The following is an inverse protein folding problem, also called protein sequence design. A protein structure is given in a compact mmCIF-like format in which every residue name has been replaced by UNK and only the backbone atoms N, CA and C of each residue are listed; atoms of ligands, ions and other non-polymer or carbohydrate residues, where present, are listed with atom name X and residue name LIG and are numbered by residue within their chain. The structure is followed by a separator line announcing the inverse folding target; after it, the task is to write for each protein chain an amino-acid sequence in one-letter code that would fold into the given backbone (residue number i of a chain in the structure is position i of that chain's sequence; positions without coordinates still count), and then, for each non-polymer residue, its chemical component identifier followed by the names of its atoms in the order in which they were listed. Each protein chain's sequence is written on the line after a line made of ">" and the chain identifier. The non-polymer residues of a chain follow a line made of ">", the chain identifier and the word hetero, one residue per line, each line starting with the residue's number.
data_IF_312410236528
#
_entry.id   IF_312410236528
#
_cell.length_a   1.000
_cell.length_b   1.000
_cell.length_c   1.000
_cell.angle_alpha   90.00
_cell.angle_beta   90.00
_cell.angle_gamma   90.00
#
_symmetry.space_group_name_H-M   'P 1'
#
loop_
_entity.id
_entity.type
_entity.pdbx_description
1 polymer ?
#
# COMPACT_ATOMS: atom_id res chain seq x y z
N UNK A 1 20.93 -18.35 18.57
CA UNK A 1 21.47 -17.86 19.90
C UNK A 1 22.13 -18.70 20.54
N UNK A 2 23.51 -18.35 20.77
CA UNK A 2 24.62 -19.16 21.63
C UNK A 2 23.81 -20.13 22.65
N UNK A 3 24.73 -20.89 23.11
CA UNK A 3 24.43 -22.15 23.74
C UNK A 3 23.92 -21.84 25.59
N UNK A 4 25.05 -20.91 25.62
CA UNK A 4 24.60 -20.30 27.26
C UNK A 4 23.11 -19.35 26.74
N UNK A 5 22.86 -18.12 26.50
CA UNK A 5 21.56 -17.90 26.32
C UNK A 5 20.62 -18.82 26.08
N UNK A 6 20.57 -19.37 25.12
CA UNK A 6 19.52 -21.04 24.59
C UNK A 6 19.36 -21.82 26.26
N UNK A 7 20.13 -22.06 26.67
CA UNK A 7 20.20 -22.63 28.33
C UNK A 7 19.66 -21.47 29.49
N UNK A 8 20.35 -20.52 29.37
CA UNK A 8 19.56 -19.37 30.71
C UNK A 8 18.32 -19.61 29.99
N UNK A 9 17.79 -19.37 28.96
CA UNK A 9 15.89 -19.15 28.90
C UNK A 9 15.38 -20.42 29.21
N UNK A 10 15.81 -21.28 28.42
CA UNK A 10 15.06 -22.72 28.99
C UNK A 10 15.13 -23.05 30.58
N UNK A 11 16.53 -22.57 30.83
CA UNK A 11 15.84 -23.18 32.59
C UNK A 11 15.40 -21.80 33.35
N UNK A 12 15.36 -20.71 32.84
CA UNK A 12 14.24 -19.79 33.75
C UNK A 12 12.87 -20.29 33.39
N UNK A 13 12.41 -20.15 32.81
CA UNK A 13 11.40 -20.45 31.99
C UNK A 13 10.49 -22.05 32.25
N UNK A 14 11.39 -22.95 32.25
CA UNK A 14 10.93 -24.14 32.90
C UNK A 14 10.77 -23.84 34.64
N UNK A 15 12.08 -23.57 34.96
CA UNK A 15 12.23 -23.12 36.48
C UNK A 15 11.05 -22.31 37.35
N UNK A 16 10.56 -21.31 36.34
CA UNK A 16 9.24 -20.60 37.10
C UNK A 16 7.63 -21.25 36.46
N UNK A 17 7.67 -22.23 35.78
CA UNK A 17 6.79 -22.72 35.33
C UNK A 17 6.47 -24.35 36.67
N UNK A 18 7.93 -24.59 37.23
CA UNK A 18 8.08 -25.46 38.14
C UNK A 18 7.62 -24.75 39.37
N UNK A 19 8.06 -23.99 39.39
CA UNK A 19 7.97 -22.57 40.57
C UNK A 19 6.12 -22.33 41.07
N UNK A 20 5.91 -22.44 40.08
CA UNK A 20 4.30 -21.54 39.97
C UNK A 20 3.20 -22.81 40.07
N UNK A 21 3.65 -24.03 40.05
CA UNK A 21 3.40 -25.16 39.83
C UNK A 21 3.20 -25.68 41.31
N UNK A 22 4.78 -25.35 41.80
CA UNK A 22 4.97 -25.90 42.89
C UNK A 22 3.88 -24.77 44.27
N UNK A 23 3.94 -23.63 43.83
CA UNK A 23 3.36 -22.63 44.58
C UNK A 23 1.53 -23.26 44.38
N UNK A 24 0.65 -23.13 43.20
CA UNK A 24 -0.34 -23.50 43.10
C UNK A 24 -0.53 -24.77 44.23
N UNK A 25 0.30 -25.97 44.44
CA UNK A 25 -0.07 -26.95 44.66
C UNK A 25 0.35 -27.03 46.31
N UNK A 26 1.32 -26.49 47.12
CA UNK A 26 1.26 -25.59 48.13
C UNK A 26 0.68 -24.81 49.00
N UNK A 27 -0.25 -23.64 48.09
CA UNK A 27 -1.11 -23.27 48.41
C UNK A 27 -2.57 -24.28 48.49
N UNK A 28 -2.54 -25.06 48.16
CA UNK A 28 -3.92 -25.75 48.30
C UNK A 28 -3.84 -26.68 49.28
N UNK A 29 -2.50 -27.41 49.86
CA UNK A 29 -2.10 -28.07 50.79
C UNK A 29 -3.01 -27.76 52.47
N UNK A 30 -2.60 -26.23 52.22
CA UNK A 30 -2.85 -25.83 53.72
C UNK A 30 -4.63 -24.70 53.61
N UNK A 31 -4.70 -25.47 52.76
CA UNK A 31 -6.88 -24.63 52.60
C UNK A 31 -7.70 -25.70 53.58
N UNK A 32 -8.59 -24.93 53.46
CA UNK A 32 -9.84 -25.80 54.35
C UNK A 32 -10.39 -26.46 53.38
N UNK A 33 -11.33 -27.46 53.76
CA UNK A 33 -12.11 -28.29 52.93
C UNK A 33 -13.62 -27.71 51.82
N UNK A 34 -13.69 -26.59 52.84
CA UNK A 34 -15.47 -26.30 52.32
C UNK A 34 -15.48 -24.99 52.63
N UNK A 35 -16.30 -24.12 52.07
CA UNK A 35 -16.14 -22.67 52.01
C UNK A 35 -16.67 -22.60 53.42
N UNK A 36 -16.31 -21.04 54.37
CA UNK A 36 -16.70 -20.76 55.04
C UNK A 36 -16.25 -19.15 55.38
N UNK A 37 -17.24 -18.94 56.31
CA UNK A 37 -17.64 -17.55 56.72
C UNK A 37 -16.47 -16.75 57.77
N UNK A 38 -15.24 -17.95 58.18
CA UNK A 38 -14.58 -17.77 59.09
C UNK A 38 -12.81 -16.69 58.70
N UNK A 39 -13.15 -15.76 59.59
CA UNK A 39 -11.68 -14.75 58.81
C UNK A 39 -10.58 -14.55 59.87
N UNK A 40 -9.54 -14.22 59.52
CA UNK A 40 -8.18 -14.88 59.64
C UNK A 40 -7.92 -14.17 60.76
N UNK A 41 -8.67 -13.44 61.54
CA UNK A 41 -8.33 -13.02 62.64
C UNK A 41 -7.70 -11.25 62.63
N UNK A 42 -7.25 -10.70 61.74
CA UNK A 42 -6.63 -9.83 61.65
C UNK A 42 -7.56 -8.53 60.71
N UNK A 43 -7.84 -7.60 61.26
CA UNK A 43 -8.67 -6.70 60.39
C UNK A 43 -7.75 -5.17 59.93
N UNK A 44 -7.62 -4.97 58.24
CA UNK A 44 -6.88 -4.03 57.97
C UNK A 44 -7.78 -3.10 57.45
N UNK A 45 -7.51 -1.51 58.08
CA UNK A 45 -8.90 -0.91 57.66
C UNK A 45 -10.53 -1.05 57.35
N UNK A 46 -10.92 -1.59 58.52
CA UNK A 46 -12.02 -2.89 58.41
C UNK A 46 -12.40 -3.39 57.52
N UNK A 47 -11.51 -4.25 56.94
CA UNK A 47 -11.30 -5.18 55.57
C UNK A 47 -10.76 -6.12 56.47
N UNK A 48 -11.64 -7.54 56.46
CA UNK A 48 -11.19 -8.59 57.25
C UNK A 48 -11.42 -9.88 55.65
N UNK A 49 -9.79 -10.67 55.65
CA UNK A 49 -10.35 -11.70 54.90
C UNK A 49 -10.75 -13.13 55.53
N UNK A 50 -11.05 -13.67 54.21
CA UNK A 50 -12.02 -15.23 54.25
C UNK A 50 -11.07 -16.11 54.51
N UNK A 51 -10.97 -17.37 55.00
CA UNK A 51 -9.82 -18.20 54.75
C UNK A 51 -10.99 -19.57 53.92
N UNK A 52 -10.46 -19.11 52.55
CA UNK A 52 -11.74 -19.99 51.77
C UNK A 52 -10.80 -20.79 50.99
N UNK A 53 -11.00 -21.88 50.81
CA UNK A 53 -10.44 -23.03 49.84
C UNK A 53 -10.21 -22.10 48.31
N UNK A 54 -9.34 -22.57 47.10
CA UNK A 54 -9.56 -22.26 45.94
C UNK A 54 -10.62 -22.58 45.33
N UNK A 55 -11.47 -22.34 45.00
CA UNK A 55 -12.59 -22.71 43.82
C UNK A 55 -11.96 -23.72 42.82
N UNK A 56 -12.65 -24.89 42.44
CA UNK A 56 -12.08 -26.30 42.19
C UNK A 56 -12.05 -25.76 40.76
N UNK A 57 -12.87 -25.18 40.20
CA UNK A 57 -12.68 -25.09 38.87
C UNK A 57 -11.66 -24.17 37.94
N UNK A 58 -11.03 -22.49 39.25
CA UNK A 58 -10.29 -22.23 38.72
C UNK A 58 -9.08 -22.60 39.17
N UNK A 59 -8.85 -23.89 39.95
CA UNK A 59 -7.36 -24.68 39.84
C UNK A 59 -7.18 -25.48 38.95
N UNK A 60 -8.56 -26.05 38.68
CA UNK A 60 -8.36 -27.00 37.37
C UNK A 60 -7.90 -26.09 35.70
N UNK A 61 -8.65 -24.88 36.04
CA UNK A 61 -7.85 -23.69 34.30
C UNK A 61 -6.58 -23.66 35.06
N UNK A 62 -6.41 -23.33 35.96
CA UNK A 62 -4.72 -22.75 36.00
C UNK A 62 -3.91 -24.07 35.97
N UNK A 63 -3.95 -25.38 36.29
CA UNK A 63 -3.49 -26.54 35.67
C UNK A 63 -3.72 -26.97 34.26
N UNK A 64 -4.65 -26.49 33.80
CA UNK A 64 -4.77 -26.05 31.92
C UNK A 64 -3.86 -25.42 31.49
N UNK A 65 -3.63 -24.32 31.92
CA UNK A 65 -2.90 -23.27 31.48
C UNK A 65 -1.57 -23.58 31.43
N UNK A 66 -0.93 -24.29 32.74
CA UNK A 66 0.19 -25.03 33.21
C UNK A 66 0.56 -26.11 31.69
N UNK A 67 -0.19 -27.10 31.51
CA UNK A 67 -0.51 -27.93 30.70
C UNK A 67 -0.60 -27.75 29.08
N UNK A 68 -1.37 -26.81 28.95
CA UNK A 68 -0.98 -26.20 27.99
C UNK A 68 -0.24 -25.18 27.13
N UNK A 69 0.83 -24.66 28.08
CA UNK A 69 2.15 -24.03 27.91
C UNK A 69 3.27 -24.79 27.93
N UNK A 70 3.30 -25.92 28.64
CA UNK A 70 4.00 -27.21 28.50
C UNK A 70 4.12 -27.58 27.01
N UNK A 71 2.82 -27.91 26.67
CA UNK A 71 2.69 -28.75 25.47
C UNK A 71 3.11 -28.04 24.34
N UNK A 72 2.88 -26.63 24.27
CA UNK A 72 3.05 -25.16 23.46
C UNK A 72 4.42 -25.11 23.12
N UNK A 73 5.01 -25.19 24.54
CA UNK A 73 6.78 -25.57 24.87
C UNK A 73 7.57 -26.69 24.00
N UNK A 74 6.87 -27.53 23.60
CA UNK A 74 7.10 -28.92 22.84
C UNK A 74 6.60 -28.51 21.53
N UNK A 75 5.79 -27.71 21.10
CA UNK A 75 5.10 -27.83 19.57
C UNK A 75 6.06 -26.68 18.85
N UNK A 76 6.36 -25.68 19.85
CA UNK A 76 6.93 -24.23 19.10
C UNK A 76 8.12 -23.96 19.81
N UNK A 77 8.95 -23.51 18.91
CA UNK A 77 10.01 -22.76 19.60
C UNK A 77 9.91 -21.43 20.38
N UNK A 78 10.84 -21.26 21.62
CA UNK A 78 10.46 -20.81 22.72
C UNK A 78 11.41 -21.04 23.91
N UNK A 79 11.94 -22.69 24.10
CA UNK A 79 12.96 -22.91 25.10
C UNK A 79 14.09 -22.72 23.97
N UNK A 80 15.03 -21.53 24.25
CA UNK A 80 16.05 -21.18 24.11
C UNK A 80 16.20 -21.31 22.44
N UNK A 81 16.92 -22.41 21.93
CA UNK A 81 17.55 -22.69 20.44
C UNK A 81 16.57 -24.22 20.13
N UNK A 82 15.13 -24.38 20.98
CA UNK A 82 14.48 -25.75 20.93
C UNK A 82 13.89 -24.95 19.27
N UNK A 83 13.23 -25.63 18.33
CA UNK A 83 12.89 -25.68 17.37
C UNK A 83 11.23 -25.98 17.51
N UNK A 84 11.26 -26.55 18.35
CA UNK A 84 9.75 -27.05 17.90
C UNK A 84 9.60 -28.35 17.25
N UNK A 85 8.57 -29.06 17.87
CA UNK A 85 7.97 -30.52 17.05
C UNK A 85 6.94 -30.09 16.39
N UNK A 86 6.34 -29.11 16.03
CA UNK A 86 5.15 -28.86 15.12
C UNK A 86 5.39 -29.86 14.17
N UNK A 87 4.57 -30.53 13.69
CA UNK A 87 4.58 -31.82 12.31
C UNK A 87 3.68 -30.50 10.84
N UNK A 88 4.68 -30.77 10.07
CA UNK A 88 3.90 -30.44 8.81
C UNK A 88 5.13 -29.24 8.48
N UNK A 89 6.36 -29.23 9.25
CA UNK A 89 7.39 -27.47 8.93
C UNK A 89 8.77 -28.61 9.00
N UNK A 90 8.55 -29.67 8.12
CA UNK A 90 9.64 -30.18 7.80
C UNK A 90 10.41 -29.04 6.63
N UNK A 91 9.66 -29.30 5.89
CA UNK A 91 9.92 -28.71 4.53
C UNK A 91 8.63 -27.80 4.14
N UNK A 92 9.36 -26.16 3.09
CA UNK A 92 8.07 -25.68 2.77
C UNK A 92 6.60 -26.27 2.02
N UNK A 93 6.92 -27.45 1.14
CA UNK A 93 6.15 -28.25 0.62
C UNK A 93 6.75 -29.62 0.94
N UNK A 94 6.03 -30.15 1.69
CA UNK A 94 6.10 -31.66 2.30
C UNK A 94 6.58 -32.92 1.17
N UNK A 95 5.18 -32.61 0.63
CA UNK A 95 5.04 -33.15 -0.94
C UNK A 95 6.33 -33.30 -1.94
N UNK A 96 6.69 -32.31 -2.21
CA UNK A 96 8.20 -32.25 -3.23
C UNK A 96 9.31 -31.88 -2.60
N UNK A 97 9.29 -32.08 -1.04
CA UNK A 97 10.34 -31.68 -0.24
C UNK A 97 11.16 -30.06 -0.66
N UNK A 98 10.50 -29.33 -1.44
CA UNK A 98 11.25 -28.16 -1.28
C UNK A 98 11.50 -27.38 0.09
N UNK A 99 12.75 -26.94 -0.31
CA UNK A 99 13.01 -26.52 1.35
C UNK A 99 12.59 -25.13 1.87
N UNK A 100 12.84 -24.43 2.96
CA UNK A 100 12.32 -23.14 3.49
C UNK A 100 14.19 -22.58 2.78
N UNK A 101 13.44 -21.12 2.60
CA UNK A 101 14.33 -20.52 2.34
C UNK A 101 15.89 -20.17 2.92
N UNK A 102 16.08 -20.58 4.25
CA UNK A 102 16.51 -20.79 4.97
C UNK A 102 17.70 -22.22 5.49
N UNK A 103 17.13 -22.47 4.37
CA UNK A 103 17.71 -24.44 5.06
C UNK A 103 17.74 -25.05 5.99
N UNK A 104 16.45 -24.55 6.87
CA UNK A 104 16.51 -25.03 8.16
C UNK A 104 14.37 -25.88 8.35
N UNK A 105 14.57 -26.89 9.17
CA UNK A 105 12.94 -27.34 9.06
C UNK A 105 12.98 -26.45 10.51
N UNK A 106 11.20 -26.56 11.08
CA UNK A 106 10.74 -26.50 11.90
C UNK A 106 9.86 -25.32 11.83
N UNK A 107 9.05 -25.10 12.96
CA UNK A 107 8.09 -23.68 12.93
C UNK A 107 9.07 -22.65 12.83
N UNK A 108 8.57 -21.29 12.09
CA UNK A 108 8.88 -20.19 12.42
C UNK A 108 7.89 -19.17 11.85
N UNK A 109 7.66 -17.75 12.45
CA UNK A 109 6.95 -16.89 11.60
C UNK A 109 7.12 -16.87 9.98
N UNK A 110 8.41 -17.05 9.90
CA UNK A 110 8.98 -16.74 8.31
C UNK A 110 8.52 -18.18 7.50
N UNK A 111 8.70 -19.50 8.62
CA UNK A 111 8.13 -20.57 7.38
C UNK A 111 7.00 -20.63 6.99
N UNK A 112 6.14 -19.89 8.31
CA UNK A 112 4.32 -20.03 8.08
C UNK A 112 3.74 -18.85 7.04
N UNK A 113 4.51 -17.51 7.01
CA UNK A 113 4.61 -16.86 5.87
C UNK A 113 4.90 -17.31 4.55
N UNK A 114 5.90 -18.41 4.52
CA UNK A 114 6.08 -18.76 3.21
C UNK A 114 5.31 -20.11 2.91
N UNK A 115 5.20 -20.91 3.81
CA UNK A 115 3.86 -21.45 3.33
C UNK A 115 2.78 -20.66 3.01
N UNK A 116 2.17 -20.03 3.16
CA UNK A 116 1.20 -19.04 2.87
C UNK A 116 1.20 -18.78 1.56
N UNK A 117 2.09 -17.92 1.36
CA UNK A 117 2.50 -17.82 -0.15
C UNK A 117 2.86 -18.46 -0.97
N UNK A 118 3.61 -19.85 -0.99
CA UNK A 118 3.81 -20.96 -1.64
C UNK A 118 2.25 -21.37 -2.06
N UNK A 119 1.42 -21.48 -1.18
CA UNK A 119 -0.65 -22.22 -1.26
C UNK A 119 -0.59 -21.18 -2.01
N UNK A 120 -0.56 -19.52 -1.80
CA UNK A 120 -1.25 -18.22 -2.52
C UNK A 120 -0.76 -18.46 -3.96
N UNK A 121 0.23 -18.63 -4.15
CA UNK A 121 1.70 -18.44 -5.30
C UNK A 121 0.70 -20.30 -6.32
N UNK A 122 0.61 -21.42 -5.48
CA UNK A 122 0.21 -22.01 -6.79
C UNK A 122 -0.96 -22.23 -6.73
N UNK A 123 -2.34 -21.00 -6.07
CA UNK A 123 -3.68 -21.25 -6.31
C UNK A 123 -4.20 -20.16 -7.37
N UNK A 124 -3.07 -19.07 -7.18
CA UNK A 124 -3.85 -17.60 -7.51
C UNK A 124 -2.73 -17.80 -9.37
N UNK A 125 -1.14 -17.76 -8.93
CA UNK A 125 -0.22 -17.81 -10.06
C UNK A 125 -0.72 -18.23 -11.08
N UNK A 126 -1.57 -19.09 -11.51
CA UNK A 126 -1.92 -19.39 -12.92
C UNK A 126 -3.04 -18.82 -13.17
N UNK A 127 -3.38 -18.00 -12.50
CA UNK A 127 -5.13 -17.02 -12.96
C UNK A 127 -4.14 -15.55 -13.39
N UNK A 128 -2.91 -14.95 -12.13
CA UNK A 128 -1.92 -13.77 -13.19
C UNK A 128 -1.27 -14.34 -14.20
N UNK A 129 -0.67 -15.64 -14.32
CA UNK A 129 -0.09 -15.53 -15.34
C UNK A 129 -0.82 -16.07 -16.50
N UNK A 130 -1.87 -16.51 -16.45
CA UNK A 130 -3.23 -16.57 -17.82
C UNK A 130 -3.05 -14.64 -18.25
N UNK A 131 -3.34 -13.86 -17.55
CA UNK A 131 -3.77 -12.57 -18.32
C UNK A 131 -2.22 -11.96 -18.25
N UNK A 132 -0.89 -11.57 -17.72
CA UNK A 132 -0.03 -11.71 -18.15
C UNK A 132 0.74 -11.93 -19.28
N UNK A 133 0.19 -13.16 -20.09
CA UNK A 133 0.33 -13.55 -21.16
C UNK A 133 -0.86 -13.24 -21.95
N UNK A 134 -1.59 -12.55 -21.65
CA UNK A 134 -2.62 -11.91 -22.66
C UNK A 134 -2.09 -10.26 -22.80
N UNK A 135 -2.35 -9.74 -24.43
CA UNK A 135 -2.70 -8.03 -24.42
C UNK A 135 -3.22 -7.38 -23.92
N UNK A 136 -2.47 -6.57 -23.45
CA UNK A 136 -3.45 -5.33 -21.98
C UNK A 136 -4.92 -5.19 -22.89
N UNK A 137 -5.22 -5.15 -24.26
CA UNK A 137 -6.51 -4.58 -24.74
C UNK A 137 -7.46 -5.99 -24.30
N UNK A 138 -6.99 -7.04 -24.85
CA UNK A 138 -7.58 -7.92 -24.16
C UNK A 138 -8.04 -8.28 -22.96
N UNK A 139 -7.15 -8.23 -22.22
CA UNK A 139 -7.02 -8.38 -20.70
C UNK A 139 -8.28 -7.26 -20.27
N UNK A 140 -7.87 -6.00 -20.64
CA UNK A 140 -9.33 -5.03 -20.42
C UNK A 140 -10.75 -5.24 -20.93
N UNK A 141 -10.84 -6.23 -21.60
CA UNK A 141 -12.25 -6.98 -22.27
C UNK A 141 -12.64 -8.33 -20.89
N UNK A 142 -11.95 -9.08 -20.54
CA UNK A 142 -12.40 -9.55 -19.21
C UNK A 142 -12.67 -8.97 -18.23
N UNK A 143 -14.08 -9.20 -17.74
CA UNK A 143 -14.52 -8.59 -16.80
C UNK A 143 -14.26 -9.08 -15.51
N UNK A 144 -13.68 -10.03 -15.09
CA UNK A 144 -12.74 -11.01 -14.49
C UNK A 144 -11.26 -9.76 -14.19
N UNK A 145 -10.61 -10.23 -15.02
CA UNK A 145 -9.16 -9.03 -14.83
C UNK A 145 -9.76 -8.01 -14.36
N UNK A 146 -11.04 -6.81 -15.02
CA UNK A 146 -11.58 -5.69 -14.46
C UNK A 146 -11.50 -5.79 -13.01
N UNK A 147 -12.23 -6.98 -12.37
CA UNK A 147 -12.54 -7.13 -11.52
C UNK A 147 -11.42 -6.94 -10.23
N UNK A 148 -10.49 -7.74 -10.80
CA UNK A 148 -9.38 -8.25 -10.28
C UNK A 148 -8.69 -6.71 -10.03
N UNK A 149 -8.14 -5.75 -11.03
CA UNK A 149 -7.64 -4.81 -11.47
C UNK A 149 -8.24 -3.66 -10.74
N UNK A 150 -9.57 -3.61 -10.64
CA UNK A 150 -10.03 -2.61 -9.57
C UNK A 150 -9.78 -2.61 -7.98
N UNK A 151 -10.08 -3.90 -7.71
CA UNK A 151 -9.06 -4.36 -6.34
C UNK A 151 -7.68 -3.40 -6.44
N UNK A 152 -7.09 -3.95 -6.85
CA UNK A 152 -5.61 -3.67 -6.88
C UNK A 152 -5.37 -2.09 -7.25
N UNK A 153 -5.97 -1.45 -7.75
CA UNK A 153 -6.44 0.09 -7.79
C UNK A 153 -6.70 0.61 -6.74
N UNK A 154 -7.76 -0.11 -5.95
CA UNK A 154 -8.83 0.42 -4.80
C UNK A 154 -7.38 0.49 -3.27
N UNK A 155 -6.49 -0.58 -3.89
CA UNK A 155 -5.67 -0.98 -2.44
C UNK A 155 -4.54 0.28 -3.00
N UNK A 156 -3.93 0.28 -4.01
CA UNK A 156 -2.50 0.94 -4.29
C UNK A 156 -2.58 1.89 -5.18
N UNK A 157 -3.89 2.68 -6.00
CA UNK A 157 -3.55 3.56 -6.77
C UNK A 157 -4.42 4.65 -6.37
N UNK A 158 -5.45 4.18 -5.26
CA UNK A 158 -6.71 5.30 -5.15
C UNK A 158 -6.58 6.73 -4.30
N UNK A 159 -5.66 6.08 -3.52
CA UNK A 159 -4.90 7.07 -2.62
C UNK A 159 -4.49 8.76 -3.17
N UNK A 160 -3.89 8.73 -4.35
CA UNK A 160 -3.45 9.48 -5.06
C UNK A 160 -4.12 9.96 -6.26
N UNK A 161 -5.09 8.93 -6.94
CA UNK A 161 -5.60 9.14 -8.41
C UNK A 161 -7.31 9.22 -8.25
N UNK A 162 -7.55 9.10 -7.11
CA UNK A 162 -8.89 9.15 -6.02
C UNK A 162 -9.72 7.82 -6.30
N UNK A 163 -10.79 7.61 -5.54
CA UNK A 163 -11.24 6.06 -5.39
C UNK A 163 -12.46 6.37 -6.91
N UNK A 164 -12.62 6.77 -7.32
CA UNK A 164 -13.21 6.71 -8.85
C UNK A 164 -12.24 7.08 -9.84
N UNK A 165 -11.12 6.54 -9.72
CA UNK A 165 -10.04 7.25 -10.67
C UNK A 165 -9.50 8.54 -11.22
N UNK A 166 -10.40 9.40 -10.80
CA UNK A 166 -10.87 11.01 -11.49
C UNK A 166 -9.68 12.34 -11.03
N UNK A 167 -8.64 11.28 -10.45
CA UNK A 167 -7.72 12.34 -10.05
C UNK A 167 -8.18 13.52 -8.96
N UNK A 168 -7.23 14.40 -8.42
CA UNK A 168 -7.32 15.52 -7.47
C UNK A 168 -6.40 16.21 -8.33
N UNK A 169 -6.18 17.79 -7.17
CA UNK A 169 -5.05 18.44 -7.46
C UNK A 169 -3.46 18.04 -7.14
N UNK A 170 -2.88 17.86 -8.04
CA UNK A 170 -1.56 17.83 -8.30
C UNK A 170 -1.45 16.09 -9.20
N UNK A 171 -2.75 15.15 -9.08
CA UNK A 171 -2.95 13.89 -9.73
C UNK A 171 -4.11 13.79 -10.93
N UNK A 172 -3.53 13.43 -11.98
CA UNK A 172 -4.17 12.65 -13.00
C UNK A 172 -5.50 12.45 -12.85
N UNK A 173 -6.62 12.80 -13.18
CA UNK A 173 -7.77 11.55 -14.20
C UNK A 173 -7.03 10.91 -15.06
N UNK A 174 -7.39 9.43 -14.62
CA UNK A 174 -7.50 8.52 -15.40
C UNK A 174 -8.47 7.94 -16.16
N UNK A 175 -9.58 8.25 -16.29
CA UNK A 175 -11.01 8.09 -17.05
C UNK A 175 -11.24 9.01 -18.13
N UNK A 176 -10.37 9.76 -18.09
CA UNK A 176 -10.43 11.09 -19.48
C UNK A 176 -9.64 10.10 -20.73
N UNK A 177 -9.56 11.24 -21.88
CA UNK A 177 -8.91 10.74 -23.03
C UNK A 177 -7.15 11.99 -22.94
N UNK A 178 -7.21 12.55 -22.10
CA UNK A 178 -5.73 13.43 -21.67
C UNK A 178 -4.80 12.88 -21.05
N UNK A 179 -3.94 12.27 -21.72
CA UNK A 179 -2.45 11.43 -21.66
C UNK A 179 -1.50 12.10 -21.53
N UNK A 180 -0.78 12.20 -20.30
CA UNK A 180 0.16 13.01 -20.60
C UNK A 180 1.68 12.53 -21.16
N UNK A 181 1.67 11.30 -20.51
CA UNK A 181 2.82 10.17 -21.41
C UNK A 181 2.10 9.23 -22.65
N UNK A 182 1.55 9.40 -22.79
CA UNK A 182 0.81 8.71 -24.23
C UNK A 182 -0.29 7.72 -23.68
N UNK A 183 -1.42 7.49 -23.82
CA UNK A 183 -2.69 6.41 -23.49
C UNK A 183 -2.87 4.72 -24.12
N UNK A 184 -1.65 4.64 -24.85
CA UNK A 184 -1.65 3.09 -25.58
C UNK A 184 -1.36 2.28 -24.65
N UNK A 185 -1.59 1.57 -24.44
CA UNK A 185 -1.76 0.51 -23.54
C UNK A 185 -0.44 -0.17 -22.68
N UNK A 186 0.76 -0.36 -23.85
CA UNK A 186 2.38 -0.52 -23.80
C UNK A 186 2.80 0.64 -22.94
N UNK A 187 2.24 1.91 -23.10
CA UNK A 187 2.64 3.24 -22.60
C UNK A 187 2.15 3.47 -20.64
N UNK A 188 1.25 2.84 -21.07
CA UNK A 188 0.38 3.27 -19.43
C UNK A 188 1.03 2.00 -18.67
N UNK A 189 1.38 1.10 -19.09
CA UNK A 189 2.03 -0.17 -18.26
C UNK A 189 3.42 0.07 -18.55
N UNK A 190 4.29 1.22 -18.63
CA UNK A 190 5.47 1.53 -18.98
C UNK A 190 5.27 2.84 -17.68
N UNK A 191 4.22 3.28 -17.98
CA UNK A 191 4.26 4.55 -16.79
C UNK A 191 3.74 3.72 -15.24
N UNK A 192 3.49 3.17 -15.58
CA UNK A 192 3.15 2.11 -13.63
C UNK A 192 4.17 1.54 -13.33
N UNK A 193 4.57 0.36 -14.51
CA UNK A 193 6.60 -0.29 -13.79
C UNK A 193 7.29 0.69 -13.49
N UNK A 194 7.61 1.77 -14.44
CA UNK A 194 9.21 2.51 -14.29
C UNK A 194 8.70 3.36 -13.53
N UNK A 195 7.39 4.31 -13.53
CA UNK A 195 7.20 5.51 -12.77
C UNK A 195 7.66 6.08 -13.61
N UNK A 196 7.34 7.64 -12.94
CA UNK A 196 7.43 8.94 -14.66
C UNK A 196 7.82 9.99 -13.35
N UNK A 197 8.49 11.17 -13.93
CA UNK A 197 8.76 12.14 -13.56
C UNK A 197 8.32 12.85 -14.37
N UNK A 198 7.89 13.94 -14.15
CA UNK A 198 7.46 15.43 -14.99
C UNK A 198 8.23 16.84 -14.33
N UNK A 199 8.91 17.24 -15.58
CA UNK A 199 9.80 18.52 -15.28
C UNK A 199 9.00 19.20 -15.68
N UNK A 200 8.71 20.91 -15.57
CA UNK A 200 8.40 21.90 -15.60
C UNK A 200 9.69 22.62 -15.24
N UNK A 201 10.32 23.41 -15.62
CA UNK A 201 11.28 24.72 -14.85
C UNK A 201 10.42 25.43 -14.42
N UNK A 202 11.33 26.64 -13.53
CA UNK A 202 10.70 27.93 -13.14
C UNK A 202 10.98 28.67 -13.79
N UNK A 203 10.56 29.54 -14.58
CA UNK A 203 10.63 30.63 -15.69
C UNK A 203 10.87 32.12 -14.82
N UNK A 204 10.56 32.46 -14.03
CA UNK A 204 10.51 33.60 -13.20
C UNK A 204 11.66 34.54 -13.16
N UNK A 205 13.16 33.50 -12.90
CA UNK A 205 14.35 34.30 -13.56
C UNK A 205 14.49 34.72 -14.86
N UNK A 206 13.64 33.66 -15.46
CA UNK A 206 14.18 33.96 -17.23
C UNK A 206 13.36 34.91 -17.97
N UNK A 207 11.84 35.08 -17.23
CA UNK A 207 11.12 35.85 -18.35
C UNK A 207 10.34 36.77 -17.62
N UNK A 208 10.67 36.78 -15.92
CA UNK A 208 10.34 37.94 -15.29
C UNK A 208 8.92 37.70 -14.54
N UNK A 209 8.07 38.17 -13.82
CA UNK A 209 6.55 38.53 -13.39
C UNK A 209 6.12 38.76 -14.48
N UNK A 210 6.69 39.57 -15.45
CA UNK A 210 5.64 40.28 -16.44
C UNK A 210 5.12 39.06 -17.43
N UNK A 211 6.71 38.30 -18.24
CA UNK A 211 6.41 37.52 -19.14
C UNK A 211 5.73 36.38 -18.19
N UNK A 212 5.87 36.47 -17.17
CA UNK A 212 5.09 34.80 -16.33
C UNK A 212 3.31 35.29 -17.03
N UNK A 213 3.13 36.49 -16.35
CA UNK A 213 1.89 36.90 -16.62
C UNK A 213 1.04 37.12 -18.22
N UNK A 214 2.18 37.15 -19.11
CA UNK A 214 1.98 37.61 -20.50
C UNK A 214 1.92 35.75 -21.13
N UNK A 215 2.88 34.81 -20.47
CA UNK A 215 2.30 33.57 -21.03
C UNK A 215 0.95 32.83 -20.03
N UNK A 216 0.94 33.48 -19.54
CA UNK A 216 -0.43 33.00 -18.80
C UNK A 216 -1.48 33.57 -19.46
N UNK A 217 -1.69 34.77 -19.59
CA UNK A 217 -2.52 35.13 -20.59
C UNK A 217 -2.90 34.98 -22.06
N UNK A 218 -1.59 34.38 -22.97
CA UNK A 218 -1.71 33.63 -23.92
C UNK A 218 -2.18 32.23 -23.66
N UNK A 219 -1.92 31.50 -22.99
CA UNK A 219 -2.16 29.85 -22.61
C UNK A 219 -3.94 29.98 -22.48
N UNK A 220 -4.25 31.10 -21.20
CA UNK A 220 -5.96 31.17 -21.25
C UNK A 220 -6.69 31.35 -22.57
N UNK A 221 -6.15 32.47 -23.27
CA UNK A 221 -6.85 33.35 -24.08
C UNK A 221 -6.88 32.94 -25.60
N UNK A 222 -5.31 32.60 -25.78
CA UNK A 222 -5.35 31.70 -27.44
C UNK A 222 -5.07 30.18 -27.48
N UNK A 223 -4.92 29.39 -26.81
CA UNK A 223 -4.47 27.77 -26.75
C UNK A 223 -5.68 27.76 -25.83
N UNK A 224 -6.39 27.88 -25.10
CA UNK A 224 -8.01 27.46 -24.26
C UNK A 224 -9.10 28.61 -24.82
N UNK A 225 -9.12 29.49 -25.43
CA UNK A 225 -10.07 30.61 -25.72
C UNK A 225 -11.08 30.93 -24.64
N UNK A 226 -10.54 30.82 -23.57
CA UNK A 226 -11.86 31.73 -22.41
C UNK A 226 -11.14 33.29 -22.09
N UNK A 227 -11.58 33.78 -21.38
CA UNK A 227 -11.74 35.12 -21.39
C UNK A 227 -10.73 35.51 -20.35
N UNK A 228 -9.76 36.26 -20.20
CA UNK A 228 -9.42 36.88 -19.10
C UNK A 228 -9.63 37.30 -17.79
N UNK A 229 -9.38 37.56 -16.58
CA UNK A 229 -10.09 37.91 -15.65
C UNK A 229 -9.85 39.81 -15.65
N UNK A 230 -11.24 40.70 -15.26
CA UNK A 230 -10.84 42.51 -15.34
C UNK A 230 -9.75 42.77 -14.54
N UNK A 231 -9.24 43.97 -15.07
CA UNK A 231 -8.07 44.07 -14.25
C UNK A 231 -6.76 43.61 -14.53
N UNK A 232 -6.81 43.01 -15.32
CA UNK A 232 -5.36 42.35 -15.20
C UNK A 232 -4.15 42.41 -16.26
N UNK A 233 -2.89 42.63 -16.12
CA UNK A 233 -1.93 43.58 -17.03
C UNK A 233 -1.34 42.41 -17.30
N UNK A 234 -1.64 42.10 -18.71
CA UNK A 234 -0.69 41.21 -19.20
C UNK A 234 -1.05 41.27 -21.15
N UNK A 235 -0.04 40.69 -21.25
CA UNK A 235 -0.34 41.06 -23.05
C UNK A 235 -0.07 39.75 -23.28
N UNK A 236 -1.07 39.06 -23.99
CA UNK A 236 -1.14 37.63 -24.82
C UNK A 236 -0.01 37.35 -26.28
N UNK A 237 0.06 38.98 -26.57
CA UNK A 237 0.83 38.54 -28.51
C UNK A 237 2.42 38.43 -27.66
N UNK A 238 2.39 39.22 -26.56
CA UNK A 238 4.02 39.06 -26.02
C UNK A 238 3.93 37.65 -25.54
N UNK A 239 3.29 36.83 -24.70
CA UNK A 239 3.12 35.73 -23.91
C UNK A 239 3.33 34.46 -25.08
N UNK A 240 2.54 35.02 -26.47
CA UNK A 240 3.24 34.30 -27.69
C UNK A 240 4.26 34.38 -28.29
N UNK A 241 5.21 35.09 -28.46
CA UNK A 241 6.53 35.07 -28.53
C UNK A 241 7.33 34.53 -27.35
N UNK A 242 6.95 34.86 -26.49
CA UNK A 242 7.89 34.01 -25.54
C UNK A 242 7.52 32.17 -25.09
N UNK A 243 6.31 32.70 -26.13
CA UNK A 243 5.97 30.57 -25.60
C UNK A 243 6.76 29.96 -27.06
N UNK A 244 6.71 30.71 -27.97
CA UNK A 244 7.27 30.63 -29.28
C UNK A 244 8.90 30.13 -28.87
N UNK A 245 9.72 30.75 -28.18
CA UNK A 245 10.79 30.84 -28.05
C UNK A 245 11.24 29.75 -27.21
N UNK A 246 10.31 29.65 -26.29
CA UNK A 246 11.01 28.84 -24.53
C UNK A 246 9.69 27.63 -23.99
N UNK A 247 8.72 28.03 -24.43
CA UNK A 247 7.41 27.00 -23.90
C UNK A 247 7.67 25.85 -25.29
N UNK A 248 7.18 26.48 -26.57
CA UNK A 248 7.40 25.23 -27.37
C UNK A 248 8.35 24.34 -27.80
N UNK A 249 9.26 23.82 -27.13
CA UNK A 249 9.91 23.21 -27.18
C UNK A 249 10.16 21.78 -26.51
N UNK A 250 8.81 21.53 -25.37
CA UNK A 250 8.25 20.48 -24.19
C UNK A 250 6.70 20.88 -25.14
N UNK A 251 6.01 21.69 -25.07
CA UNK A 251 4.48 21.56 -25.59
C UNK A 251 3.91 21.80 -26.74
N UNK A 252 5.01 22.17 -27.73
CA UNK A 252 5.00 21.96 -29.54
C UNK A 252 4.20 23.47 -29.83
N UNK A 253 4.18 23.79 -31.06
CA UNK A 253 3.53 25.05 -31.67
C UNK A 253 2.17 25.80 -31.51
N UNK A 254 1.42 24.69 -31.32
CA UNK A 254 -0.05 24.41 -31.07
C UNK A 254 -0.26 24.09 -29.49
N UNK A 255 0.52 24.18 -28.70
CA UNK A 255 0.27 23.97 -27.14
C UNK A 255 0.15 22.42 -26.82
N UNK A 256 -0.06 21.88 -28.44
CA UNK A 256 -0.80 19.94 -27.70
C UNK A 256 -0.20 19.14 -27.16
N UNK A 257 1.45 19.38 -26.59
CA UNK A 257 2.33 18.92 -25.60
C UNK A 257 2.55 17.84 -25.90
N UNK A 258 4.03 17.34 -25.80
CA UNK A 258 4.69 16.14 -25.99
C UNK A 258 4.26 14.84 -25.12
N UNK A 259 4.11 13.77 -25.23
CA UNK A 259 4.08 12.76 -24.56
C UNK A 259 5.19 12.26 -24.09
N UNK A 260 6.73 12.25 -24.99
CA UNK A 260 8.22 11.77 -24.82
C UNK A 260 8.57 13.19 -23.33
N UNK A 261 7.99 14.02 -23.14
CA UNK A 261 8.46 14.56 -22.25
C UNK A 261 6.91 14.83 -20.66
N UNK A 262 6.22 13.96 -20.83
CA UNK A 262 4.97 14.22 -19.92
C UNK A 262 4.03 15.71 -19.90
N UNK A 263 4.91 16.59 -21.20
CA UNK A 263 4.32 17.81 -21.48
C UNK A 263 2.74 17.76 -21.85
N UNK A 264 1.57 18.21 -21.16
CA UNK A 264 0.23 18.43 -21.12
C UNK A 264 -0.29 19.10 -22.37
N UNK A 265 -0.99 18.29 -22.99
CA UNK A 265 -2.22 19.67 -23.88
C UNK A 265 -2.46 20.51 -23.09
N UNK A 266 -2.09 21.76 -23.45
CA UNK A 266 -2.41 23.40 -22.75
C UNK A 266 -3.85 23.49 -23.93
N UNK A 267 -4.41 23.08 -24.55
CA UNK A 267 -5.29 23.38 -25.13
C UNK A 267 -7.08 22.82 -23.97
N UNK A 268 -6.76 21.76 -23.33
CA UNK A 268 -8.13 21.52 -22.91
C UNK A 268 -7.29 21.34 -20.94
N UNK A 269 -7.92 22.41 -20.87
CA UNK A 269 -7.86 23.45 -19.34
C UNK A 269 -8.46 22.08 -18.24
N UNK A 270 -9.36 21.45 -18.89
CA UNK A 270 -10.29 20.56 -17.82
C UNK A 270 -9.05 19.19 -17.43
N UNK A 271 -8.16 18.72 -18.25
CA UNK A 271 -7.10 18.02 -18.07
C UNK A 271 -5.64 18.58 -16.97
N UNK A 272 -5.65 19.76 -16.59
CA UNK A 272 -4.70 20.55 -16.09
C UNK A 272 -5.11 19.88 -14.36
N UNK A 273 -3.90 18.97 -14.06
CA UNK A 273 -3.92 18.82 -12.68
C UNK A 273 -3.27 19.65 -11.52
N UNK A 274 -2.71 21.40 -12.01
CA UNK A 274 -2.52 21.93 -11.21
C UNK A 274 -3.32 22.89 -11.41
N UNK A 275 -4.86 22.86 -11.74
CA UNK A 275 -5.81 24.11 -11.43
C UNK A 275 -5.43 24.72 -13.22
N UNK A 276 -6.41 25.96 -13.25
CA UNK A 276 -6.47 26.14 -14.42
C UNK A 276 -6.99 27.95 -14.45
N UNK A 277 -7.05 28.43 -13.19
CA UNK A 277 -6.98 30.03 -13.34
C UNK A 277 -6.22 30.39 -13.41
N UNK A 278 -5.97 31.85 -14.01
CA UNK A 278 -5.20 32.60 -14.43
C UNK A 278 -3.45 32.45 -12.82
N UNK A 279 -3.94 32.62 -12.02
CA UNK A 279 -3.27 32.65 -11.10
C UNK A 279 -2.30 31.34 -10.57
N UNK A 280 -3.78 30.31 -10.80
CA UNK A 280 -2.61 29.07 -11.04
C UNK A 280 -1.84 28.52 -11.99
N UNK A 281 -2.07 29.28 -13.20
CA UNK A 281 -0.85 29.21 -14.34
C UNK A 281 0.15 29.95 -14.05
N UNK A 282 0.43 30.94 -13.47
CA UNK A 282 1.20 31.93 -13.05
C UNK A 282 2.05 31.17 -12.19
N UNK A 283 1.53 30.74 -11.36
CA UNK A 283 2.38 29.89 -9.79
C UNK A 283 3.03 28.79 -10.72
N UNK A 284 2.38 27.65 -11.78
CA UNK A 284 2.86 27.04 -12.09
C UNK A 284 3.94 27.40 -13.53
N UNK A 285 4.17 28.42 -14.16
CA UNK A 285 5.13 28.97 -14.81
C UNK A 285 5.74 29.77 -14.32
N UNK A 286 5.99 30.82 -13.05
CA UNK A 286 6.65 31.36 -12.32
C UNK A 286 8.09 30.05 -11.44
N UNK A 287 6.84 28.95 -10.81
CA UNK A 287 7.72 28.01 -9.58
C UNK A 287 8.10 26.79 -10.73
N UNK A 288 7.60 26.59 -11.73
CA UNK A 288 7.81 25.03 -12.25
C UNK A 288 6.73 24.03 -11.62
N UNK A 289 6.98 22.95 -11.73
CA UNK A 289 6.51 21.24 -11.38
C UNK A 289 7.27 20.17 -11.70
N UNK A 290 7.25 19.15 -10.46
CA UNK A 290 8.32 18.39 -10.85
C UNK A 290 6.91 17.06 -9.81
N UNK A 291 6.46 16.45 -10.85
CA UNK A 291 5.25 15.53 -10.33
C UNK A 291 5.83 13.87 -10.62
N UNK A 292 5.25 13.55 -9.62
CA UNK A 292 6.04 12.13 -9.53
C UNK A 292 5.10 10.62 -9.34
N UNK A 293 4.69 10.43 -10.40
CA UNK A 293 3.99 9.04 -10.82
C UNK A 293 5.44 7.71 -9.71
N UNK A 294 5.21 7.59 -8.57
CA UNK A 294 6.32 6.15 -8.64
C UNK A 294 6.22 4.83 -8.89
N UNK A 295 7.60 4.57 -9.54
CA UNK A 295 7.39 2.95 -9.93
C UNK A 295 6.67 2.01 -9.26
N UNK A 296 5.88 0.92 -9.95
CA UNK A 296 5.27 -0.31 -9.03
C UNK A 296 5.84 -1.36 -9.33
N UNK A 297 6.95 -1.30 -9.80
CA UNK A 297 7.70 -2.50 -10.41
C UNK A 297 8.04 -3.92 -8.86
N UNK A 298 9.10 -2.42 -8.38
CA UNK A 298 8.93 -3.25 -6.79
C UNK A 298 8.40 -3.74 -6.19
N UNK A 299 7.06 -3.19 -6.19
CA UNK A 299 5.89 -3.52 -5.03
C UNK A 299 5.07 -4.44 -5.32
N UNK A 300 4.92 -4.56 -6.76
CA UNK A 300 3.57 -4.94 -7.30
C UNK A 300 4.24 -6.04 -8.51
N UNK A 301 5.66 -6.06 -8.72
CA UNK A 301 5.90 -7.15 -10.11
C UNK A 301 5.10 -7.49 -10.97
N UNK A 302 5.63 -7.77 -12.30
CA UNK A 302 4.97 -7.29 -13.90
C UNK A 302 3.41 -7.77 -14.19
N UNK A 303 2.86 -8.99 -13.40
CA UNK A 303 1.66 -9.76 -13.40
C UNK A 303 0.68 -8.46 -12.91
N UNK A 304 0.94 -8.21 -11.35
CA UNK A 304 -0.10 -7.22 -10.98
C UNK A 304 -0.12 -5.90 -11.66
N UNK A 305 0.70 -5.22 -12.43
CA UNK A 305 0.97 -4.03 -12.96
C UNK A 305 0.11 -4.44 -13.94
N UNK A 306 0.46 -5.78 -14.99
CA UNK A 306 -0.01 -5.94 -16.04
C UNK A 306 -1.45 -5.83 -16.19
N UNK A 307 -2.32 -6.36 -15.22
CA UNK A 307 -3.60 -6.01 -14.67
C UNK A 307 -4.38 -4.68 -14.07
N UNK A 308 -3.18 -3.62 -13.41
CA UNK A 308 -3.55 -2.59 -13.58
C UNK A 308 -3.61 -1.56 -14.55
N UNK A 309 -2.78 -1.75 -15.97
CA UNK A 309 -2.75 -1.30 -16.94
C UNK A 309 -3.86 -1.69 -17.74
N UNK A 310 -3.85 -2.62 -18.14
CA UNK A 310 -5.50 -3.50 -18.22
C UNK A 310 -6.76 -2.54 -17.56
N UNK A 311 -6.76 -2.79 -16.05
CA UNK A 311 -8.07 -1.52 -15.59
C UNK A 311 -7.51 -0.04 -15.97
N UNK A 312 -6.60 0.54 -15.70
CA UNK A 312 -6.45 1.68 -16.04
C UNK A 312 -7.19 2.14 -17.65
N UNK A 313 -6.49 1.31 -18.51
CA UNK A 313 -6.56 1.31 -20.08
C UNK A 313 -8.47 1.04 -20.15
N UNK A 314 -9.08 0.59 -19.37
CA UNK A 314 -10.53 0.17 -19.20
C UNK A 314 -11.16 1.52 -19.23
N UNK A 315 -10.45 2.72 -17.92
CA UNK A 315 -11.32 3.36 -17.43
C UNK A 315 -11.53 4.18 -18.68
N UNK A 316 -10.72 5.14 -20.04
CA UNK A 316 -10.82 5.68 -20.86
C UNK A 316 -11.50 5.11 -22.10
N UNK A 317 -11.87 3.33 -22.26
CA UNK A 317 -12.53 2.89 -23.07
C UNK A 317 -14.27 2.70 -23.17
N UNK A 318 -14.43 2.79 -21.40
CA UNK A 318 -16.13 2.81 -21.44
C UNK A 318 -16.95 4.19 -22.21
N UNK A 319 -17.65 3.65 -23.30
CA UNK A 319 -18.45 4.53 -24.04
C UNK A 319 -19.03 5.51 -22.63
N UNK A 320 -19.33 6.43 -23.10
CA UNK A 320 -20.23 7.72 -22.17
C UNK A 320 -21.41 6.68 -21.49
N UNK A 321 -22.04 6.78 -20.16
CA UNK A 321 -23.10 5.69 -19.71
C UNK A 321 -24.29 6.45 -20.91
N UNK A 322 -24.77 5.78 -21.50
CA UNK A 322 -26.32 6.43 -22.38
C UNK A 322 -26.86 7.26 -21.62
N UNK A 323 -27.21 8.81 -21.46
CA UNK A 323 -27.84 9.62 -20.85
C UNK A 323 -29.41 8.67 -20.18
N UNK A 324 -29.09 8.49 -18.70
CA UNK A 324 -30.99 8.12 -18.40
C UNK A 324 -31.75 8.99 -18.96
N UNK A 325 -32.46 9.03 -20.00
CA UNK A 325 -34.10 9.77 -19.77
C UNK A 325 -34.99 9.17 -18.89
#
# INVERSE_FOLDING_TARGET
>A
MTTFWSLYVTVLTLGTIFSLTWLLLSTRKGQREEVTDETVGHAFDGIEEYDNPLPKWWFWLFVGTIVFALGYLVLYPGLGNWKGVLPGYSYLDNDKQTEFSNGQPGWTGVHEWEKEMAKADARFGPIFAKFAAMPITEVAKDPQALKMGARLFASNCSVCHGSDAKGAFGFPNLTDNDWRWGGEPDTIKTTIMGGRHGVMPAWAEVIGDQGVADVAAFVVSKLDGRTLPEGVKADAENGQKIFAANCVACHGPEGKGTPAMGAPNLTHPQAFIYGSSFAQLQQTIRYGRQGQMPAQEQMQGNDKVHLLAAYVYSLSQQAEPAKAE
#
